data_IF_573520405030
#
_entry.id   IF_573520405030
#
_cell.length_a   1.000
_cell.length_b   1.000
_cell.length_c   1.000
_cell.angle_alpha   90.00
_cell.angle_beta   90.00
_cell.angle_gamma   90.00
#
_symmetry.space_group_name_H-M   'P 1'
#
loop_
_entity.id
_entity.type
_entity.pdbx_description
1 polymer ?
#
# COMPACT_ATOMS: atom_id res chain seq x y z
N UNK A 1 42.08 -55.95 -17.83
CA UNK A 1 42.18 -54.56 -18.10
C UNK A 1 40.97 -53.68 -18.42
N UNK A 2 40.41 -53.18 -17.91
CA UNK A 2 39.57 -52.16 -17.39
C UNK A 2 39.26 -50.93 -18.21
N UNK A 3 37.98 -50.93 -18.62
CA UNK A 3 38.13 -49.41 -19.04
C UNK A 3 36.84 -49.34 -19.37
N UNK A 4 36.04 -48.90 -18.03
CA UNK A 4 34.05 -48.67 -18.45
C UNK A 4 34.70 -47.12 -17.66
N UNK A 5 34.63 -45.83 -18.74
CA UNK A 5 34.36 -44.54 -18.42
C UNK A 5 33.10 -44.19 -17.85
N UNK A 6 33.06 -44.32 -16.32
CA UNK A 6 31.72 -43.49 -15.62
C UNK A 6 31.96 -42.06 -15.84
N UNK A 7 31.27 -41.66 -16.74
CA UNK A 7 31.06 -40.27 -16.91
C UNK A 7 30.28 -40.19 -15.70
N UNK A 8 30.56 -39.56 -14.40
CA UNK A 8 29.98 -39.10 -12.95
C UNK A 8 28.79 -37.95 -13.58
N UNK A 9 27.83 -38.59 -13.27
CA UNK A 9 26.35 -38.12 -12.67
C UNK A 9 26.53 -36.75 -11.46
N UNK A 10 27.41 -36.16 -11.46
CA UNK A 10 27.38 -34.92 -10.51
C UNK A 10 28.32 -33.74 -10.62
N UNK A 11 27.48 -32.85 -11.59
CA UNK A 11 27.84 -31.73 -11.48
C UNK A 11 26.66 -30.74 -11.51
N UNK A 12 25.45 -31.20 -11.51
CA UNK A 12 23.94 -30.16 -11.85
C UNK A 12 23.30 -29.88 -10.48
N UNK A 13 23.96 -31.32 -9.61
CA UNK A 13 23.57 -31.16 -8.14
C UNK A 13 23.86 -29.99 -7.19
N UNK A 14 25.32 -28.96 -7.63
CA UNK A 14 25.43 -28.04 -6.89
C UNK A 14 24.56 -26.80 -7.01
N UNK A 15 23.97 -26.96 -7.82
CA UNK A 15 22.86 -24.98 -7.57
C UNK A 15 21.55 -25.49 -7.82
N UNK A 16 21.03 -26.49 -7.30
CA UNK A 16 19.50 -26.63 -6.79
C UNK A 16 19.75 -26.54 -5.07
N UNK A 17 19.83 -25.17 -5.11
CA UNK A 17 19.45 -23.99 -3.81
C UNK A 17 17.84 -24.69 -3.88
N UNK A 18 17.50 -25.65 -3.34
CA UNK A 18 15.76 -25.88 -2.68
C UNK A 18 15.79 -24.47 -1.82
N UNK A 19 15.34 -23.41 -2.83
CA UNK A 19 14.08 -22.28 -2.12
C UNK A 19 12.88 -23.39 -1.88
N UNK A 20 13.22 -24.12 -0.72
CA UNK A 20 11.86 -24.20 0.22
C UNK A 20 11.16 -23.22 0.33
N UNK A 21 9.79 -22.66 -0.71
CA UNK A 21 9.04 -21.50 -0.76
C UNK A 21 9.03 -21.42 0.72
N UNK A 22 9.98 -20.74 1.82
CA UNK A 22 9.46 -20.23 3.08
C UNK A 22 7.46 -19.87 3.07
N UNK A 23 6.47 -20.50 3.22
CA UNK A 23 5.66 -19.79 3.24
C UNK A 23 5.47 -19.08 4.37
N UNK A 24 5.64 -17.74 3.51
CA UNK A 24 5.39 -16.63 4.43
C UNK A 24 3.82 -16.55 4.55
N UNK A 25 3.98 -16.16 6.24
CA UNK A 25 2.50 -15.82 6.74
C UNK A 25 1.34 -14.92 5.26
N UNK A 26 0.43 -15.04 4.79
CA UNK A 26 -0.04 -13.94 3.99
C UNK A 26 -0.44 -12.58 4.49
N UNK A 27 0.17 -11.50 3.81
CA UNK A 27 0.27 -10.41 4.37
C UNK A 27 -1.61 -9.94 4.23
N UNK A 28 -1.40 -9.05 5.46
CA UNK A 28 -2.74 -8.22 6.01
C UNK A 28 -2.51 -6.62 6.28
N UNK A 29 -2.90 -6.05 5.19
CA UNK A 29 -2.70 -4.49 5.13
C UNK A 29 -3.79 -3.72 5.89
N UNK A 30 -4.94 -4.14 6.40
CA UNK A 30 -6.23 -3.64 7.27
C UNK A 30 -5.27 -4.29 8.76
N UNK A 31 -4.97 -5.86 9.01
CA UNK A 31 -3.92 -5.44 10.15
C UNK A 31 -3.29 -4.60 10.74
N UNK A 32 -2.05 -4.21 9.78
CA UNK A 32 -0.95 -3.92 10.12
C UNK A 32 -1.11 -2.28 9.99
N UNK A 33 -2.42 -1.76 9.87
CA UNK A 33 -3.26 -0.56 9.66
C UNK A 33 -3.36 -0.74 10.81
N UNK A 34 -3.94 -1.38 12.13
CA UNK A 34 -5.18 -1.12 12.57
C UNK A 34 -3.30 -1.20 14.04
N UNK A 35 -2.54 -2.07 13.87
CA UNK A 35 -1.39 -1.84 14.83
C UNK A 35 -0.62 -0.93 14.50
N UNK A 36 -0.52 0.11 12.86
CA UNK A 36 0.11 1.37 13.50
C UNK A 36 -0.56 2.09 14.29
N UNK A 37 -1.66 2.43 13.85
CA UNK A 37 -2.96 3.32 14.42
C UNK A 37 -2.90 3.03 15.84
N UNK A 38 -2.93 1.93 16.42
CA UNK A 38 -2.70 2.10 18.21
C UNK A 38 -1.43 2.37 18.16
N UNK A 39 -0.56 2.01 17.85
CA UNK A 39 1.16 2.79 18.19
C UNK A 39 0.74 4.28 18.24
N UNK A 40 0.45 4.90 17.10
CA UNK A 40 0.49 6.13 16.66
C UNK A 40 -0.58 6.72 18.02
N UNK A 41 -1.13 6.55 18.49
CA UNK A 41 -2.27 6.83 19.68
C UNK A 41 -2.09 6.45 20.62
N UNK A 42 -0.90 5.84 21.60
CA UNK A 42 -0.85 5.58 22.60
C UNK A 42 0.43 6.17 23.40
N UNK A 43 1.32 6.73 22.35
CA UNK A 43 2.06 7.65 23.09
C UNK A 43 2.05 9.28 23.40
N UNK A 44 0.69 9.56 22.59
CA UNK A 44 0.59 11.08 22.66
C UNK A 44 -0.95 10.95 22.49
N UNK A 45 -1.68 12.13 22.99
CA UNK A 45 -3.09 12.56 22.29
C UNK A 45 -2.81 12.81 21.02
N UNK A 46 -2.08 13.13 20.00
CA UNK A 46 -2.16 13.42 18.75
C UNK A 46 -1.37 12.35 18.21
N UNK A 47 -2.44 12.41 16.79
CA UNK A 47 -1.73 11.49 15.66
C UNK A 47 -0.59 12.00 15.02
N UNK A 48 0.40 10.62 15.30
CA UNK A 48 1.83 11.12 14.74
C UNK A 48 1.53 10.78 13.05
N UNK A 49 1.70 11.96 12.18
CA UNK A 49 1.40 11.88 10.92
C UNK A 49 2.73 11.80 10.15
N UNK A 50 3.46 11.11 10.59
CA UNK A 50 4.32 10.49 10.08
C UNK A 50 4.72 8.79 10.18
N UNK A 51 3.95 8.27 11.16
CA UNK A 51 3.71 7.05 10.76
C UNK A 51 2.16 6.77 10.43
N UNK A 52 1.66 7.73 9.74
CA UNK A 52 0.48 7.79 8.80
C UNK A 52 1.18 7.87 7.85
N UNK A 53 1.96 9.09 7.12
CA UNK A 53 2.48 8.69 5.83
C UNK A 53 3.38 7.61 5.27
N UNK A 54 3.73 6.70 6.51
CA UNK A 54 4.85 5.43 6.31
C UNK A 54 3.60 4.52 6.02
N UNK A 55 2.37 4.52 6.63
CA UNK A 55 1.64 3.64 6.73
C UNK A 55 0.83 3.89 5.03
N UNK A 56 0.59 5.14 4.37
CA UNK A 56 0.23 5.38 3.40
C UNK A 56 0.73 5.07 2.28
N UNK A 57 2.12 5.41 2.43
CA UNK A 57 3.39 4.89 0.93
C UNK A 57 3.39 3.48 0.82
N UNK A 58 2.98 2.50 1.80
CA UNK A 58 3.27 1.12 1.58
C UNK A 58 1.84 0.84 1.21
N UNK A 59 0.38 1.55 0.47
CA UNK A 59 -0.52 0.68 0.30
C UNK A 59 -0.47 0.16 -1.13
N UNK A 60 0.48 0.64 -2.11
CA UNK A 60 0.37 0.00 -3.31
C UNK A 60 1.71 -1.27 -3.40
N UNK A 61 2.40 -1.26 -2.47
CA UNK A 61 2.85 -2.49 -2.23
C UNK A 61 2.25 -3.68 -1.29
N UNK A 62 1.43 -3.60 -0.76
CA UNK A 62 0.29 -4.03 0.11
C UNK A 62 -0.65 -4.34 -0.81
N UNK A 63 -0.96 -3.73 -2.08
CA UNK A 63 -1.80 -3.98 -2.91
C UNK A 63 -1.42 -5.14 -3.82
N UNK A 64 -0.21 -4.76 -4.15
CA UNK A 64 0.55 -6.37 -4.33
C UNK A 64 0.83 -7.75 -3.51
N UNK A 65 1.36 -7.56 -2.40
CA UNK A 65 1.53 -8.37 -2.01
C UNK A 65 0.09 -8.93 -1.38
N UNK A 66 -0.87 -8.43 -0.68
CA UNK A 66 -2.53 -8.62 -0.85
C UNK A 66 -3.01 -9.42 -1.28
N UNK A 67 -2.42 -9.06 -2.87
CA UNK A 67 -3.64 -9.60 -3.62
C UNK A 67 -2.98 -10.90 -4.08
N UNK A 68 -1.50 -10.98 -4.12
CA UNK A 68 -0.67 -12.48 -4.77
C UNK A 68 -0.30 -13.29 -3.67
N UNK A 69 -0.88 -13.00 -2.39
CA UNK A 69 -0.37 -13.87 -1.20
C UNK A 69 -1.70 -14.19 -0.39
N UNK A 70 -2.74 -13.48 -0.15
CA UNK A 70 -3.95 -13.77 0.29
C UNK A 70 -4.97 -13.63 -0.49
N UNK A 71 -5.31 -14.71 -1.53
CA UNK A 71 -6.36 -14.71 -2.85
C UNK A 71 -7.84 -14.68 -1.77
N UNK A 72 -8.06 -15.19 -1.03
CA UNK A 72 -9.40 -15.04 -0.47
C UNK A 72 -10.02 -13.48 0.05
N UNK A 73 -9.17 -12.98 0.56
CA UNK A 73 -9.48 -11.69 1.74
C UNK A 73 -8.46 -10.65 1.41
N UNK A 74 -7.20 -10.75 0.34
CA UNK A 74 -6.28 -9.90 0.64
C UNK A 74 -6.96 -8.44 -0.29
N UNK A 75 -7.65 -8.44 -1.68
CA UNK A 75 -8.36 -7.00 -1.73
C UNK A 75 -9.19 -6.03 -0.93
N UNK A 76 -9.74 -6.77 0.12
CA UNK A 76 -11.00 -6.62 1.42
C UNK A 76 -9.76 -6.11 2.42
N UNK A 77 -8.87 -6.72 3.08
CA UNK A 77 -8.36 -6.21 4.02
C UNK A 77 -7.67 -5.37 3.53
N UNK A 78 -6.89 -4.53 2.25
CA UNK A 78 -5.93 -4.11 1.74
C UNK A 78 -7.49 -2.70 1.49
N UNK A 79 -8.30 -2.23 0.46
CA UNK A 79 -9.29 -1.78 0.57
C UNK A 79 -10.07 -1.25 1.88
N UNK A 80 -9.46 -2.05 3.17
CA UNK A 80 -9.87 -1.41 4.62
C UNK A 80 -9.04 -0.77 4.90
N UNK A 81 -7.90 -1.31 5.17
CA UNK A 81 -6.43 -0.57 5.23
C UNK A 81 -6.90 0.77 4.82
N UNK A 82 -6.88 1.12 3.60
CA UNK A 82 -6.80 2.28 3.12
C UNK A 82 -7.84 3.16 3.39
N UNK A 83 -8.74 2.74 3.46
CA UNK A 83 -10.14 3.74 3.24
C UNK A 83 -10.14 4.28 4.87
N UNK A 84 -9.33 3.32 5.92
CA UNK A 84 -9.03 3.81 6.91
C UNK A 84 -8.13 4.61 7.02
N UNK A 85 -6.99 4.74 6.69
CA UNK A 85 -5.90 5.89 6.97
C UNK A 85 -6.60 7.23 6.06
N UNK A 86 -7.31 7.58 4.96
CA UNK A 86 -7.68 8.07 4.81
C UNK A 86 -8.56 9.08 5.58
N UNK A 87 -9.96 8.09 6.22
CA UNK A 87 -10.55 8.80 7.03
C UNK A 87 -10.25 8.83 7.92
N UNK A 88 -8.73 8.76 9.24
CA UNK A 88 -8.48 9.59 10.08
C UNK A 88 -7.54 10.93 9.36
N UNK A 89 -7.32 10.76 7.83
CA UNK A 89 -6.96 12.44 6.76
C UNK A 89 -8.23 13.18 7.25
N UNK A 90 -9.24 12.47 7.21
CA UNK A 90 -10.19 13.20 7.37
C UNK A 90 -10.66 13.94 8.25
N UNK A 91 -10.67 13.02 9.09
CA UNK A 91 -10.72 14.05 10.78
C UNK A 91 -9.41 14.73 11.16
N UNK A 92 -8.58 14.46 10.84
CA UNK A 92 -7.60 15.85 10.84
C UNK A 92 -7.28 17.09 10.66
N UNK A 93 -8.33 17.21 8.78
CA UNK A 93 -8.75 17.80 8.29
C UNK A 93 -9.59 19.14 9.16
N UNK A 94 -10.64 18.13 9.61
CA UNK A 94 -11.63 18.46 10.46
C UNK A 94 -11.26 19.32 11.64
N UNK A 95 -10.23 19.00 12.28
CA UNK A 95 -9.65 19.56 13.61
C UNK A 95 -8.66 20.99 13.16
N UNK A 96 -8.14 20.87 11.84
CA UNK A 96 -7.76 21.63 11.14
C UNK A 96 -6.00 21.70 11.40
N UNK A 97 -5.79 19.94 11.56
CA UNK A 97 -4.49 19.20 12.35
C UNK A 97 -3.77 18.76 11.02
N UNK A 98 -4.26 18.58 10.14
CA UNK A 98 -3.65 17.38 8.58
C UNK A 98 -2.63 18.33 8.19
N UNK A 99 -1.56 18.29 8.24
CA UNK A 99 -0.45 18.66 7.14
C UNK A 99 -0.19 18.38 5.86
N UNK A 100 -0.02 19.11 4.94
CA UNK A 100 0.38 19.17 3.39
C UNK A 100 1.12 18.28 3.15
N UNK A 101 2.21 17.92 3.79
CA UNK A 101 3.43 16.69 3.26
C UNK A 101 1.98 14.98 3.28
N UNK A 102 1.10 15.23 4.26
CA UNK A 102 0.54 13.88 4.69
C UNK A 102 -0.54 13.68 3.46
N UNK A 103 -0.94 15.00 2.73
CA UNK A 103 -1.94 15.37 1.64
C UNK A 103 -1.66 14.67 0.49
N UNK A 104 -0.13 15.06 0.45
CA UNK A 104 1.10 14.49 -0.85
C UNK A 104 1.64 13.45 -0.85
N UNK A 105 2.24 12.94 0.27
CA UNK A 105 1.99 11.42 0.23
C UNK A 105 0.32 10.74 -0.11
N UNK A 106 -0.51 11.19 0.39
CA UNK A 106 -2.01 10.20 0.09
C UNK A 106 -1.90 10.33 -1.62
N UNK A 107 -1.72 11.68 -1.82
CA UNK A 107 -2.17 11.76 -3.56
C UNK A 107 -1.17 11.02 -4.56
N UNK A 108 -0.13 11.02 -4.18
CA UNK A 108 1.68 10.36 -4.80
C UNK A 108 0.69 8.21 -4.46
N UNK A 109 0.61 7.95 -3.59
CA UNK A 109 -0.03 6.82 -2.70
C UNK A 109 -1.33 5.89 -3.90
N UNK A 110 -2.08 6.81 -3.98
CA UNK A 110 -3.59 6.75 -4.54
C UNK A 110 -2.98 6.63 -5.87
N UNK A 111 -2.12 7.52 -6.69
CA UNK A 111 -1.73 7.40 -8.37
C UNK A 111 -0.91 6.27 -8.44
N UNK A 112 -0.08 5.65 -7.64
CA UNK A 112 0.07 4.30 -7.74
C UNK A 112 -0.10 3.33 -7.86
N UNK A 113 -1.35 3.20 -6.40
CA UNK A 113 -2.36 2.07 -6.72
C UNK A 113 -3.32 1.98 -7.76
N UNK A 114 -3.39 3.25 -8.38
CA UNK A 114 -4.34 3.59 -9.76
C UNK A 114 -3.67 2.64 -10.60
N UNK A 115 -2.13 2.62 -10.93
CA UNK A 115 -1.52 2.29 -11.78
C UNK A 115 -1.18 0.97 -11.39
N UNK A 116 -1.33 0.26 -10.15
CA UNK A 116 -0.96 -1.01 -10.08
C UNK A 116 -2.41 -1.71 -10.33
N UNK A 117 -3.48 -1.30 -9.85
CA UNK A 117 -4.91 -1.95 -10.42
C UNK A 117 -5.10 -1.86 -11.74
N UNK A 118 -4.26 -1.12 -12.73
CA UNK A 118 -4.53 -0.81 -13.65
C UNK A 118 -3.74 -2.20 -14.51
N UNK A 119 -2.86 -2.40 -14.03
CA UNK A 119 -1.81 -3.36 -14.93
C UNK A 119 -2.45 -4.60 -14.77
N UNK A 120 -3.21 -5.30 -13.90
CA UNK A 120 -3.29 -7.03 -13.52
C UNK A 120 -5.01 -6.61 -14.20
N UNK A 121 -5.57 -8.34 -14.36
CA UNK A 121 -7.01 -8.68 -14.43
C UNK A 121 -7.45 -9.12 -13.36
N UNK A 122 -8.39 -8.69 -13.25
CA UNK A 122 -9.36 -9.19 -11.71
C UNK A 122 -9.49 -8.52 -11.05
N UNK A 123 -8.57 -6.72 -10.64
CA UNK A 123 -8.30 -5.68 -9.90
C UNK A 123 -10.08 -4.25 -9.50
N UNK A 124 -10.79 -5.09 -10.15
CA UNK A 124 -11.35 -3.76 -10.51
C UNK A 124 -12.36 -3.45 -9.26
N UNK A 125 -12.57 -4.41 -8.01
CA UNK A 125 -12.81 -4.11 -6.92
C UNK A 125 -11.67 -2.82 -6.46
N UNK A 126 -10.49 -3.33 -6.59
CA UNK A 126 -9.31 -2.34 -5.95
C UNK A 126 -9.45 -0.71 -6.81
N UNK A 127 -9.41 -0.89 -7.90
CA UNK A 127 -9.91 0.09 -8.68
C UNK A 127 -11.08 0.86 -8.14
N UNK A 128 -12.07 0.78 -8.00
CA UNK A 128 -13.47 1.19 -6.83
C UNK A 128 -12.94 1.45 -5.52
N UNK A 129 -11.94 0.76 -5.19
CA UNK A 129 -11.25 1.28 -3.57
C UNK A 129 -10.51 2.37 -3.84
N UNK A 130 -9.77 2.66 -4.63
CA UNK A 130 -8.61 4.05 -5.16
C UNK A 130 -9.67 4.87 -5.52
N UNK A 131 -10.69 4.63 -6.38
CA UNK A 131 -11.72 5.54 -6.80
C UNK A 131 -12.41 6.66 -5.65
N UNK A 132 -12.93 5.78 -4.78
CA UNK A 132 -13.53 6.01 -3.35
C UNK A 132 -12.46 6.44 -2.69
N UNK A 133 -11.38 6.30 -2.39
CA UNK A 133 -10.32 7.03 -1.41
C UNK A 133 -9.56 8.59 -2.55
N UNK A 134 -9.73 8.73 -3.65
CA UNK A 134 -9.56 9.64 -4.31
C UNK A 134 -10.63 10.68 -4.63
N UNK A 135 -12.05 10.43 -4.22
CA UNK A 135 -12.82 11.36 -4.22
C UNK A 135 -12.98 11.49 -2.98
N UNK A 136 -12.89 11.18 -1.37
CA UNK A 136 -12.42 11.61 -0.38
C UNK A 136 -11.34 12.85 -0.36
N UNK A 137 -10.06 12.28 -0.49
CA UNK A 137 -9.02 13.51 -1.10
C UNK A 137 -9.62 14.77 -1.66
N UNK A 138 -9.93 14.51 -2.88
CA UNK A 138 -10.27 15.25 -3.57
C UNK A 138 -11.27 16.37 -2.27
N UNK A 139 -12.03 15.98 -2.19
CA UNK A 139 -12.53 16.87 -1.08
C UNK A 139 -11.74 17.48 0.11
N UNK A 140 -10.97 17.10 0.19
CA UNK A 140 -9.94 17.84 1.36
C UNK A 140 -9.72 19.14 0.72
N UNK A 141 -9.15 19.06 -0.85
CA UNK A 141 -8.34 19.96 -1.38
C UNK A 141 -9.30 21.58 -1.83
N UNK A 142 -8.92 22.40 -2.17
CA UNK A 142 -9.14 24.05 -1.75
C UNK A 142 -9.79 23.90 -3.22
N UNK A 143 -11.18 24.95 -3.50
CA UNK A 143 -11.97 24.61 -4.04
C UNK A 143 -11.33 26.33 -4.71
N UNK A 144 -11.97 26.92 -6.34
CA UNK A 144 -12.47 26.22 -6.98
C UNK A 144 -11.73 24.99 -7.55
N UNK A 145 -10.81 24.96 -7.69
CA UNK A 145 -9.63 24.03 -8.60
C UNK A 145 -9.29 22.50 -8.39
N UNK A 146 -9.62 22.26 -6.97
CA UNK A 146 -8.85 21.14 -6.18
C UNK A 146 -7.85 20.61 -7.03
N UNK A 147 -6.67 21.35 -6.48
CA UNK A 147 -5.40 21.23 -6.52
C UNK A 147 -4.30 21.84 -5.75
N UNK A 148 -4.84 22.68 -4.66
CA UNK A 148 -3.90 23.08 -3.44
C UNK A 148 -4.70 22.83 -2.40
N UNK A 149 -3.72 22.54 -1.35
CA UNK A 149 -4.26 22.33 -0.11
C UNK A 149 -4.07 23.77 1.11
N UNK A 150 -4.87 24.10 1.83
CA UNK A 150 -4.71 25.56 2.69
C UNK A 150 -3.39 26.79 1.52
N UNK A 151 -3.78 26.49 0.19
CA UNK A 151 -3.13 27.23 -0.88
C UNK A 151 -1.52 27.04 -0.94
N UNK A 152 -1.54 25.83 -0.65
CA UNK A 152 0.15 24.90 -0.87
C UNK A 152 -0.06 24.34 -1.84
N UNK A 153 0.80 24.01 -2.88
CA UNK A 153 0.13 23.09 -4.53
C UNK A 153 0.11 21.82 -3.77
N UNK A 154 -0.86 20.63 -3.92
CA UNK A 154 -0.33 19.43 -3.82
C UNK A 154 0.12 18.39 -4.87
N UNK A 155 0.58 17.32 -5.00
CA UNK A 155 1.26 16.59 -5.46
C UNK A 155 0.15 16.47 -6.44
N UNK A 156 0.74 16.35 -7.74
CA UNK A 156 -0.46 15.94 -8.77
C UNK A 156 0.44 15.05 -9.93
N UNK A 157 0.51 13.74 -10.40
CA UNK A 157 0.67 12.71 -10.67
C UNK A 157 0.59 13.49 -12.83
N UNK A 158 1.69 13.46 -13.26
CA UNK A 158 1.60 14.24 -14.27
C UNK A 158 0.75 13.33 -16.00
N UNK A 159 0.11 13.80 -16.16
CA UNK A 159 -1.38 13.52 -16.68
C UNK A 159 -0.72 12.68 -18.45
#
# INVERSE_FOLDING_TARGET
MDSSMLVTGSLLDQFQVEMEPRQSQPTDYGRFVIHVVKRMTQQSGVIDQTMLRRAIGLASSYLVTDTSTNSDRGIQTWCTGFHRLVDIMVVLHSRGELELDTVNEASKACSECWSVAGTWRGMEDCRQGVKEVAAKLKKLLDEPHRRTYKGSKVYTPSS
#
